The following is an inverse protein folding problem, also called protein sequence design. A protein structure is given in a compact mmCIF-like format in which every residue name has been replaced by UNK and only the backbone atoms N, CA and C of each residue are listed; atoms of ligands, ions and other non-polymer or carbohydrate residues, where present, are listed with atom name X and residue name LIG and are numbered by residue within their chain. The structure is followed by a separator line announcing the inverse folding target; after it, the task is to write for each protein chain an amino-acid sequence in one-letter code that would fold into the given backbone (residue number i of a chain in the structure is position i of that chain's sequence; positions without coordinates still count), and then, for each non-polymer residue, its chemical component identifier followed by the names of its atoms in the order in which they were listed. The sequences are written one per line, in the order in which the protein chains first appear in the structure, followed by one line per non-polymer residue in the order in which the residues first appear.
data_IF_435323064817
#
_entry.id   IF_435323064817
#
_cell.length_a   1.000
_cell.length_b   1.000
_cell.length_c   1.000
_cell.angle_alpha   90.00
_cell.angle_beta   90.00
_cell.angle_gamma   90.00
#
_symmetry.space_group_name_H-M   'P 1'
#
loop_
_entity.id
_entity.type
_entity.pdbx_description
1 polymer ?
#
# COMPACT_ATOMS: atom_id res chain seq x y z
N UNK A 1 -0.33 9.05 16.68
CA UNK A 1 -0.48 7.52 16.49
C UNK A 1 -0.54 7.53 15.03
N UNK A 2 -0.30 6.22 14.22
CA UNK A 2 0.03 6.43 13.08
C UNK A 2 -1.42 5.65 12.50
N UNK A 3 -1.73 6.30 10.61
CA UNK A 3 -2.95 5.57 10.46
C UNK A 3 -2.65 4.05 10.67
N UNK A 4 -3.76 3.20 10.82
CA UNK A 4 -4.03 1.67 10.76
C UNK A 4 -3.99 1.11 9.18
N UNK A 5 -3.27 0.78 8.20
CA UNK A 5 -3.26 0.41 7.17
C UNK A 5 -3.73 -0.85 6.73
N UNK A 6 -4.55 -1.38 6.16
CA UNK A 6 -5.09 -3.05 6.11
C UNK A 6 -4.62 -3.41 4.79
N UNK A 7 -2.75 -4.35 4.93
CA UNK A 7 -2.54 -4.76 3.57
C UNK A 7 -2.67 -6.66 3.49
N UNK A 8 -2.65 -6.68 2.19
CA UNK A 8 -2.02 -7.82 1.25
C UNK A 8 -0.52 -8.07 1.09
N UNK A 9 0.21 -9.02 1.40
CA UNK A 9 1.25 -9.12 1.19
C UNK A 9 0.93 -10.87 0.52
N UNK A 10 2.10 -10.40 -0.81
CA UNK A 10 1.84 -11.89 -1.24
C UNK A 10 3.62 -12.03 -1.64
N UNK A 11 3.73 -13.55 -0.70
CA UNK A 11 5.67 -13.64 -0.61
C UNK A 11 5.97 -15.56 -0.33
N UNK A 12 6.27 -16.02 -1.72
CA UNK A 12 6.47 -17.40 -1.16
C UNK A 12 7.30 -18.18 -0.45
N UNK A 13 8.06 -17.28 0.47
CA UNK A 13 9.16 -18.04 1.18
C UNK A 13 8.86 -17.00 2.49
N UNK A 14 8.59 -18.59 3.66
CA UNK A 14 7.69 -17.88 4.66
C UNK A 14 8.41 -17.62 5.76
N UNK A 15 9.78 -16.90 5.89
CA UNK A 15 10.51 -16.42 6.60
C UNK A 15 10.56 -15.02 6.48
N UNK A 16 10.55 -14.78 4.58
CA UNK A 16 10.53 -13.47 4.61
C UNK A 16 9.53 -12.45 4.78
N UNK A 17 7.65 -13.46 4.24
CA UNK A 17 6.96 -13.32 4.29
C UNK A 17 6.39 -12.51 5.91
N UNK A 18 7.10 -13.55 6.98
CA UNK A 18 6.56 -13.49 7.99
C UNK A 18 7.84 -12.58 8.63
N UNK A 19 8.60 -12.38 8.48
CA UNK A 19 9.44 -11.11 8.99
C UNK A 19 8.80 -9.45 8.39
N UNK A 20 8.56 -9.65 7.16
CA UNK A 20 7.79 -8.26 6.72
C UNK A 20 6.68 -7.93 6.99
N UNK A 21 5.28 -9.26 7.58
CA UNK A 21 4.31 -9.03 8.23
C UNK A 21 4.62 -8.63 9.49
N UNK A 22 5.84 -9.44 10.21
CA UNK A 22 6.00 -8.97 11.82
C UNK A 22 6.23 -7.14 11.52
N UNK A 23 7.20 -6.79 10.92
CA UNK A 23 7.75 -5.55 10.56
C UNK A 23 6.33 -5.00 10.82
N UNK A 24 5.16 -4.66 9.90
CA UNK A 24 4.41 -3.97 9.60
C UNK A 24 3.50 -4.16 10.79
N UNK A 25 3.08 -5.19 11.22
CA UNK A 25 2.20 -5.31 12.57
C UNK A 25 2.95 -4.52 13.90
N UNK A 26 4.34 -4.23 14.23
CA UNK A 26 4.90 -3.66 14.69
C UNK A 26 4.59 -2.44 14.61
N UNK A 27 4.28 -2.04 13.69
CA UNK A 27 4.00 -0.55 13.29
C UNK A 27 1.91 -0.25 13.54
N UNK A 28 1.76 -1.73 13.93
CA UNK A 28 0.19 -1.23 14.38
C UNK A 28 -0.67 -1.54 12.79
N UNK A 29 -0.25 -1.96 11.79
CA UNK A 29 -0.85 -2.24 10.38
C UNK A 29 -1.40 -3.83 10.60
N UNK A 30 -2.41 -3.92 9.74
CA UNK A 30 -3.43 -5.23 9.44
C UNK A 30 -2.96 -5.86 8.59
N UNK A 31 -2.06 -7.10 8.40
CA UNK A 31 -1.51 -7.85 7.36
C UNK A 31 -2.13 -9.43 7.20
N UNK A 32 -3.00 -9.19 5.90
CA UNK A 32 -2.55 -10.53 5.53
C UNK A 32 -1.85 -11.33 4.93
N UNK A 33 -1.58 -12.24 5.07
CA UNK A 33 -0.33 -13.29 4.18
C UNK A 33 -1.04 -14.15 2.93
N UNK A 34 -0.72 -13.96 1.84
CA UNK A 34 -0.69 -15.69 0.87
C UNK A 34 0.29 -16.35 0.41
N UNK A 35 1.15 -16.92 0.30
CA UNK A 35 1.83 -17.58 -0.17
C UNK A 35 1.95 -17.75 -1.71
N UNK A 36 0.84 -17.84 -2.08
CA UNK A 36 0.66 -17.98 -3.78
C UNK A 36 -0.33 -17.11 -4.28
N UNK A 37 -0.13 -16.95 -5.99
CA UNK A 37 -0.90 -16.44 -6.27
C UNK A 37 -2.59 -16.78 -6.48
N UNK A 38 -3.20 -17.58 -6.14
CA UNK A 38 -4.21 -18.13 -5.72
C UNK A 38 -4.79 -17.91 -4.75
N UNK A 39 -3.75 -17.77 -4.03
CA UNK A 39 -4.37 -17.63 -2.27
C UNK A 39 -4.27 -15.82 -2.18
N UNK A 40 -3.78 -15.26 -2.94
CA UNK A 40 -3.53 -13.93 -3.18
C UNK A 40 -5.29 -13.29 -3.56
N UNK A 41 -5.13 -14.03 -4.67
CA UNK A 41 -6.86 -13.03 -5.35
C UNK A 41 -7.74 -13.55 -4.45
N UNK A 42 -7.76 -14.89 -3.78
CA UNK A 42 -8.59 -15.68 -2.87
C UNK A 42 -9.16 -14.30 -2.02
N UNK A 43 -8.07 -14.06 -1.06
CA UNK A 43 -8.36 -13.37 0.01
C UNK A 43 -8.78 -11.90 -0.52
N UNK A 44 -8.08 -11.50 -1.59
CA UNK A 44 -8.20 -9.90 -1.97
C UNK A 44 -9.91 -10.39 -2.47
N UNK A 45 -10.67 -11.18 -3.55
CA UNK A 45 -11.78 -11.45 -3.47
C UNK A 45 -13.00 -11.63 -2.16
N UNK A 46 -12.42 -12.33 -1.60
CA UNK A 46 -13.45 -12.21 -0.49
C UNK A 46 -13.62 -10.95 0.13
N UNK A 47 -12.43 -10.24 0.71
CA UNK A 47 -12.76 -8.88 0.86
C UNK A 47 -13.40 -7.81 0.47
N UNK A 48 -13.40 -7.71 -0.78
CA UNK A 48 -13.65 -7.16 -1.84
C UNK A 48 -15.67 -7.67 -1.71
N UNK A 49 -15.47 -8.63 -1.75
CA UNK A 49 -17.07 -9.23 -1.68
C UNK A 49 -18.10 -8.67 -0.27
N UNK A 50 -17.27 -9.26 0.88
CA UNK A 50 -18.09 -8.27 2.18
C UNK A 50 -17.90 -6.72 1.99
N UNK A 51 -16.95 -5.73 1.43
CA UNK A 51 -17.14 -4.32 1.26
C UNK A 51 -18.69 -4.27 0.63
N UNK A 52 -18.76 -4.90 -0.56
CA UNK A 52 -20.04 -4.66 -1.33
C UNK A 52 -20.60 -4.78 -0.41
N UNK A 53 -21.04 -5.77 -0.11
CA UNK A 53 -22.29 -6.76 0.96
C UNK A 53 -22.12 -5.48 1.90
N UNK A 54 -21.32 -4.93 2.51
CA UNK A 54 -21.82 -3.72 3.35
C UNK A 54 -22.26 -2.20 2.29
N UNK A 55 -23.25 -1.96 1.20
CA UNK A 55 -23.28 -1.22 0.79
C UNK A 55 -22.71 -0.17 -0.10
N UNK A 56 -21.43 0.01 0.16
CA UNK A 56 -20.03 0.58 -0.90
C UNK A 56 -20.35 -0.15 -2.10
N UNK A 57 -20.46 0.98 -2.85
CA UNK A 57 -20.31 1.27 -4.41
C UNK A 57 -18.77 0.99 -4.88
N UNK A 58 -18.79 0.33 -5.82
CA UNK A 58 -17.83 -0.66 -6.52
C UNK A 58 -16.48 0.43 -7.09
N UNK A 59 -17.02 1.48 -6.72
CA UNK A 59 -16.13 2.60 -7.84
C UNK A 59 -14.85 3.29 -6.19
N UNK A 60 -15.47 2.84 -5.08
CA UNK A 60 -14.95 3.13 -3.69
C UNK A 60 -14.45 2.71 -2.67
N UNK A 61 -14.43 1.04 -3.56
CA UNK A 61 -13.97 -0.20 -2.01
C UNK A 61 -12.30 -0.47 -2.62
N UNK A 62 -11.98 0.30 -1.41
CA UNK A 62 -10.29 -0.39 -1.56
C UNK A 62 -10.11 -1.47 -0.39
N UNK A 63 -10.38 -2.45 -0.62
CA UNK A 63 -10.26 -3.64 0.55
C UNK A 63 -8.84 -3.99 1.13
N UNK A 64 -8.01 -3.26 0.50
CA UNK A 64 -6.91 -3.39 0.55
C UNK A 64 -6.42 -1.45 0.91
N UNK A 65 -5.59 -1.03 2.07
CA UNK A 65 -5.21 0.32 1.62
C UNK A 65 -3.67 0.10 0.64
N UNK A 66 -3.05 -1.10 0.62
CA UNK A 66 -1.80 -1.33 -0.06
C UNK A 66 -1.70 -3.21 -0.63
N UNK A 67 -1.67 -3.57 -1.46
CA UNK A 67 -1.26 -4.55 -1.69
C UNK A 67 0.03 -4.91 -2.43
N UNK A 68 0.51 -6.09 -1.59
CA UNK A 68 2.06 -5.96 -1.55
C UNK A 68 2.37 -7.26 -2.53
N UNK A 69 3.23 -7.29 -3.32
CA UNK A 69 3.04 -8.37 -4.39
C UNK A 69 4.91 -8.64 -4.57
N UNK A 70 5.93 -10.00 -4.37
CA UNK A 70 6.83 -9.71 -5.01
C UNK A 70 6.27 -10.44 -6.29
N UNK A 71 7.38 -10.11 -7.06
CA UNK A 71 7.20 -9.95 -8.44
C UNK A 71 7.45 -11.72 -9.38
N UNK A 72 8.85 -12.74 -8.73
CA UNK A 72 9.36 -13.81 -8.95
C UNK A 72 8.85 -14.63 -8.19
N UNK A 73 7.34 -14.96 -8.24
CA UNK A 73 6.75 -16.47 -7.68
C UNK A 73 7.24 -18.11 -8.38
N UNK A 74 6.91 -19.19 -7.88
CA UNK A 74 7.17 -20.13 -8.83
C UNK A 74 5.66 -20.54 -9.59
N UNK A 75 4.49 -20.45 -9.05
CA UNK A 75 3.64 -20.68 -9.70
C UNK A 75 3.07 -19.61 -10.75
N UNK A 76 2.53 -18.05 -10.43
CA UNK A 76 2.39 -17.42 -11.09
C UNK A 76 3.39 -15.62 -10.64
N UNK A 77 3.55 -14.70 -11.53
CA UNK A 77 4.23 -13.56 -11.61
C UNK A 77 3.51 -12.63 -10.78
N UNK A 78 3.76 -11.61 -10.05
CA UNK A 78 3.29 -10.64 -9.52
C UNK A 78 2.41 -9.94 -10.75
N UNK A 79 2.53 -9.71 -11.11
CA UNK A 79 2.49 -8.74 -12.69
C UNK A 79 1.15 -9.31 -12.93
N UNK A 80 0.63 -10.89 -13.03
CA UNK A 80 -0.25 -11.28 -13.25
C UNK A 80 -1.51 -11.14 -12.26
N UNK A 81 -1.16 -11.08 -10.95
CA UNK A 81 -2.14 -10.57 -10.19
C UNK A 81 -2.32 -9.70 -10.21
N UNK A 82 -1.18 -8.66 -10.18
CA UNK A 82 -1.82 -7.11 -9.95
C UNK A 82 -2.47 -6.74 -11.71
N UNK A 83 -2.37 -7.61 -12.93
CA UNK A 83 -3.23 -7.44 -13.82
C UNK A 83 -4.76 -7.82 -13.47
N UNK A 84 -5.01 -8.83 -12.84
CA UNK A 84 -6.33 -9.35 -12.55
C UNK A 84 -6.95 -8.54 -11.19
N UNK A 85 -6.33 -8.12 -10.07
CA UNK A 85 -6.76 -6.73 -8.91
C UNK A 85 -7.17 -5.73 -9.72
N UNK A 86 -6.18 -4.91 -10.57
CA UNK A 86 -6.81 -4.04 -11.52
C UNK A 86 -7.83 -3.96 -12.51
N UNK A 87 -7.87 -5.24 -12.57
CA UNK A 87 -9.58 -5.12 -14.14
C UNK A 87 -10.16 -5.32 -13.18
N UNK A 88 -10.34 -5.87 -11.73
CA UNK A 88 -11.57 -5.63 -10.82
C UNK A 88 -11.52 -4.17 -10.13
N UNK A 89 -10.16 -3.85 -9.59
CA UNK A 89 -11.11 -2.52 -9.45
C UNK A 89 -9.04 -1.72 -9.52
N UNK A 90 -8.93 -0.75 -10.53
CA UNK A 90 -8.20 0.15 -11.00
C UNK A 90 -7.26 0.94 -10.11
N UNK A 91 -8.01 1.12 -9.29
CA UNK A 91 -7.37 2.28 -8.02
C UNK A 91 -6.63 1.80 -6.68
N UNK A 92 -6.84 0.50 -6.85
CA UNK A 92 -5.64 -0.63 -5.84
C UNK A 92 -4.50 -0.10 -5.88
N UNK A 93 -3.90 0.25 -4.90
CA UNK A 93 -2.74 0.30 -4.77
C UNK A 93 -1.71 -0.98 -4.64
N UNK A 94 -0.96 -0.84 -5.56
CA UNK A 94 -0.04 -1.85 -5.73
C UNK A 94 1.59 -1.73 -5.52
N UNK A 95 2.50 -2.22 -4.65
CA UNK A 95 3.51 -2.25 -4.41
C UNK A 95 4.21 -4.00 -4.86
N UNK A 96 4.86 -3.73 -6.11
CA UNK A 96 6.11 -4.48 -5.63
C UNK A 96 7.25 -4.54 -4.99
N UNK A 97 7.90 -5.75 -5.09
CA UNK A 97 9.30 -6.40 -4.31
C UNK A 97 9.82 -7.18 -4.87
N UNK A 98 10.63 -6.88 -5.60
CA UNK A 98 11.72 -7.49 -6.24
C UNK A 98 13.22 -7.36 -5.87
N UNK A 99 14.21 -8.25 -6.62
CA UNK A 99 15.29 -8.52 -6.81
C UNK A 99 15.90 -7.94 -7.89
N UNK A 100 15.02 -7.82 -8.89
CA UNK A 100 15.38 -7.29 -10.80
C UNK A 100 14.73 -6.47 -11.22
N UNK A 101 15.36 -5.27 -11.41
CA UNK A 101 14.23 -4.31 -11.77
C UNK A 101 14.07 -3.83 -12.89
N UNK A 102 15.06 -4.80 -13.82
CA UNK A 102 15.32 -4.44 -15.57
C UNK A 102 13.97 -5.17 -16.01
N UNK A 103 13.70 -6.47 -15.13
CA UNK A 103 12.97 -7.48 -16.60
C UNK A 103 10.85 -7.64 -16.54
N UNK A 104 10.95 -6.02 -16.04
CA UNK A 104 9.67 -6.33 -15.89
C UNK A 104 9.03 -4.45 -16.58
N UNK A 105 10.01 -3.88 -16.82
CA UNK A 105 9.97 -2.53 -17.74
C UNK A 105 8.63 -2.25 -18.71
N UNK A 106 8.50 -4.09 -19.38
CA UNK A 106 7.82 -3.33 -20.72
C UNK A 106 6.30 -4.13 -19.89
N UNK A 107 6.42 -5.48 -19.59
CA UNK A 107 5.03 -5.54 -18.43
C UNK A 107 4.51 -4.75 -17.55
N UNK A 108 5.04 -3.45 -16.86
CA UNK A 108 4.53 -3.04 -16.04
C UNK A 108 3.65 -1.52 -17.22
N UNK A 109 3.98 -2.08 -18.83
CA UNK A 109 3.55 -0.43 -19.22
C UNK A 109 1.64 -1.01 -19.23
N UNK A 110 1.66 -2.52 -18.78
CA UNK A 110 0.47 -3.27 -19.41
C UNK A 110 -0.86 -3.29 -18.18
N UNK A 111 -0.02 -2.66 -16.86
CA UNK A 111 -0.95 -2.50 -16.18
C UNK A 111 -1.89 -1.20 -16.63
N UNK A 112 -3.02 -1.04 -15.55
CA UNK A 112 -3.95 0.46 -15.85
C UNK A 112 -3.50 1.31 -14.99
N UNK A 113 -2.95 1.16 -13.73
CA UNK A 113 -2.64 1.94 -12.87
C UNK A 113 -1.07 2.18 -12.47
N UNK A 114 -0.62 3.36 -11.98
CA UNK A 114 1.11 3.56 -11.22
C UNK A 114 0.73 2.64 -10.41
N UNK A 115 1.96 1.83 -10.36
CA UNK A 115 2.34 0.72 -9.48
C UNK A 115 4.10 1.71 -8.69
N UNK A 116 4.06 1.12 -7.45
CA UNK A 116 5.45 1.54 -6.56
C UNK A 116 6.61 0.25 -6.77
N UNK A 117 7.33 0.38 -5.97
CA UNK A 117 8.46 -0.34 -6.57
C UNK A 117 9.30 -0.07 -5.40
N UNK A 118 10.08 -1.47 -4.47
CA UNK A 118 10.76 -2.04 -3.77
C UNK A 118 11.85 -3.14 -4.19
N UNK A 119 13.27 -2.59 -4.15
CA UNK A 119 14.36 -3.43 -4.57
C UNK A 119 14.94 -4.35 -3.14
N UNK A 120 15.08 -5.81 -3.27
CA UNK A 120 15.23 -6.87 -2.60
C UNK A 120 16.82 -6.14 -2.61
N UNK A 121 17.88 -6.29 -1.33
CA UNK A 121 17.15 -6.49 -0.21
C UNK A 121 16.64 -5.63 0.10
N UNK A 122 15.36 -5.50 1.27
CA UNK A 122 14.62 -4.36 1.56
C UNK A 122 14.26 -4.18 3.12
N UNK A 123 15.24 -3.02 3.16
CA UNK A 123 14.89 -2.83 4.87
C UNK A 123 14.13 -2.63 5.60
N UNK A 124 13.59 -2.93 6.52
CA UNK A 124 12.97 -2.34 7.56
C UNK A 124 12.22 -0.82 7.59
N UNK A 125 13.37 -0.49 7.69
CA UNK A 125 12.97 1.55 7.49
C UNK A 125 12.01 1.40 6.13
N UNK A 126 12.84 1.11 4.78
CA UNK A 126 12.49 1.35 3.73
C UNK A 126 10.91 0.85 3.68
N UNK A 127 10.29 -0.72 3.56
CA UNK A 127 9.31 -0.93 4.01
C UNK A 127 8.27 0.28 4.53
N UNK A 128 8.48 0.19 5.36
CA UNK A 128 7.62 1.06 6.50
C UNK A 128 7.22 2.78 5.58
N UNK A 129 8.73 3.27 5.49
CA UNK A 129 8.18 4.48 5.11
C UNK A 129 7.55 4.79 3.37
N UNK A 130 7.81 3.86 2.72
CA UNK A 130 6.81 3.42 1.51
C UNK A 130 5.62 2.94 1.98
N UNK A 131 5.13 2.51 3.04
CA UNK A 131 3.74 2.53 3.18
C UNK A 131 2.80 3.57 3.81
N UNK A 132 3.82 4.28 4.82
CA UNK A 132 3.39 5.35 5.91
C UNK A 132 3.13 6.26 4.99
N UNK A 133 4.48 6.78 4.26
CA UNK A 133 4.67 8.40 3.43
C UNK A 133 3.46 8.48 2.83
N UNK A 134 3.10 7.39 1.59
CA UNK A 134 2.29 7.38 0.98
C UNK A 134 0.78 8.01 1.54
N UNK A 135 0.26 7.36 3.00
CA UNK A 135 -0.61 7.53 3.45
C UNK A 135 -0.91 8.97 3.92
N UNK A 136 0.31 9.76 4.69
CA UNK A 136 0.67 10.80 4.98
C UNK A 136 0.52 11.95 3.74
N UNK A 137 0.91 11.52 2.80
CA UNK A 137 1.34 12.63 1.64
C UNK A 137 -0.58 12.91 1.39
N UNK A 138 -1.12 11.92 1.22
CA UNK A 138 -2.61 11.53 0.81
C UNK A 138 -3.47 12.00 2.05
N UNK A 139 -3.01 11.94 3.55
CA UNK A 139 -4.13 13.07 3.92
C UNK A 139 -3.33 14.54 4.27
N UNK A 140 -2.35 14.88 3.91
CA UNK A 140 -1.72 16.35 3.46
C UNK A 140 -2.87 17.04 2.74
N UNK A 141 -2.76 16.30 1.16
CA UNK A 141 -3.65 16.49 0.06
C UNK A 141 -5.48 16.80 0.14
N UNK A 142 -5.63 15.93 0.72
CA UNK A 142 -7.26 16.15 1.48
C UNK A 142 -7.17 17.57 2.30
N UNK A 143 -6.08 17.72 3.08
CA UNK A 143 -5.97 18.97 3.68
C UNK A 143 -5.74 19.74 2.68
N UNK A 144 -5.49 19.98 1.52
CA UNK A 144 -5.51 21.14 0.51
C UNK A 144 -3.94 21.50 0.45
N UNK A 145 -2.55 20.82 1.29
CA UNK A 145 -1.24 20.96 1.29
C UNK A 145 -0.97 20.74 0.69
N UNK A 146 0.04 21.72 -0.18
CA UNK A 146 1.13 21.39 -1.28
C UNK A 146 2.31 20.46 -0.69
N UNK A 147 1.75 18.86 -1.20
CA UNK A 147 2.88 17.98 -0.61
C UNK A 147 4.57 18.04 -1.85
N UNK A 148 4.60 18.82 -2.50
CA UNK A 148 5.42 18.58 -3.81
C UNK A 148 7.31 19.14 -3.03
N UNK A 149 6.71 20.04 -2.31
CA UNK A 149 8.10 20.81 -1.44
C UNK A 149 8.51 19.52 -0.32
N UNK A 150 7.86 18.95 0.13
CA UNK A 150 8.03 17.66 0.96
C UNK A 150 8.38 16.59 0.46
N UNK A 151 7.68 16.07 -0.77
CA UNK A 151 8.68 14.62 -1.37
C UNK A 151 9.90 15.24 -1.46
N UNK A 152 10.48 16.66 -2.12
CA UNK A 152 11.64 16.81 -2.83
C UNK A 152 12.67 16.88 -1.21
N UNK A 153 12.23 17.64 -0.38
CA UNK A 153 12.93 17.65 0.97
C UNK A 153 13.33 16.10 1.80
N UNK A 154 12.76 15.18 1.28
CA UNK A 154 12.71 13.86 1.63
C UNK A 154 12.53 13.97 3.48
N UNK A 155 11.56 14.91 4.12
CA UNK A 155 10.86 14.62 4.89
C UNK A 155 10.70 13.56 5.49
N UNK A 156 10.50 13.35 7.18
CA UNK A 156 10.51 11.87 7.21
C UNK A 156 8.83 11.70 7.76
N UNK A 157 7.98 10.47 7.87
CA UNK A 157 6.92 10.48 8.04
C UNK A 157 6.53 10.87 9.22
N UNK A 158 7.57 10.72 10.28
CA UNK A 158 7.52 10.82 11.76
C UNK A 158 6.79 12.77 11.78
N UNK A 159 7.70 13.62 11.07
CA UNK A 159 7.74 14.80 10.69
C UNK A 159 6.42 15.55 10.02
N UNK A 160 6.07 14.48 8.97
CA UNK A 160 5.07 14.84 8.16
C UNK A 160 3.41 14.66 9.02
N UNK A 161 3.16 13.67 9.87
CA UNK A 161 2.16 13.88 11.01
C UNK A 161 2.38 14.16 11.66
N UNK A 162 3.28 14.96 12.40
CA UNK A 162 3.08 16.04 13.44
C UNK A 162 2.73 17.19 12.58
N UNK A 163 2.88 17.30 11.11
CA UNK A 163 2.48 18.94 10.71
C UNK A 163 0.45 18.74 10.74
N UNK A 164 0.37 16.93 10.12
CA UNK A 164 -0.89 16.64 10.10
C UNK A 164 -1.68 17.00 11.50
N UNK A 165 -1.30 16.71 12.73
CA UNK A 165 -1.79 17.13 13.87
C UNK A 165 -1.96 18.43 14.17
N UNK A 166 -0.97 19.13 13.65
CA UNK A 166 -1.01 20.57 13.94
C UNK A 166 -2.46 21.68 12.89
N UNK A 167 -1.89 20.77 11.69
CA UNK A 167 -3.25 21.34 10.76
C UNK A 167 -4.65 21.06 11.55
N UNK A 168 -4.74 20.30 11.61
CA UNK A 168 -6.70 19.71 12.30
C UNK A 168 -6.61 19.88 13.60
N UNK A 169 -5.48 20.46 14.40
CA UNK A 169 -5.94 21.12 15.39
C UNK A 169 -6.09 22.62 15.43
N UNK A 170 -5.44 23.23 14.34
CA UNK A 170 -5.32 24.56 14.25
C UNK A 170 -7.24 24.88 13.38
N UNK A 171 -7.26 24.01 12.55
CA UNK A 171 -8.85 23.78 11.77
C UNK A 171 -10.24 23.72 12.93
N UNK A 172 -9.80 22.86 13.68
CA UNK A 172 -10.60 22.23 14.84
C UNK A 172 -10.98 24.03 15.79
N UNK A 173 -9.90 24.26 15.99
CA UNK A 173 -10.30 26.32 16.67
C UNK A 173 -10.89 27.01 16.32
N UNK A 174 -10.87 27.02 14.71
CA UNK A 174 -11.44 28.25 13.92
C UNK A 174 -12.48 28.11 13.76
N UNK A 175 -13.00 26.81 14.04
CA UNK A 175 -14.49 26.10 13.72
C UNK A 175 -15.97 26.67 14.82
N UNK A 176 -14.81 27.06 16.00
CA UNK A 176 -15.59 27.66 17.34
C UNK A 176 -15.93 28.95 17.67
N UNK A 177 -15.22 29.58 16.81
CA UNK A 177 -15.56 30.98 16.82
C UNK A 177 -15.92 31.83 15.43
#
# INVERSE_FOLDING_TARGET
MFPVSNLLLMEDDPEISSLYAQVLKDRGHKVNLAHTAEQCLKIYGKRLYRAQMRGKSLRHVQPYDAVILDYKMPDRNGIEVAKEIQAINSHQRIIFVSAFVEEWFDSIKELKSPVEFLQKPVSNKKLIDTIELTEVFEQLERLNIDTEAFKQARISHEVLNEIIIIVKKSRSMNMIG
#
